data_IF_628092086310
#
_entry.id   IF_628092086310
#
_cell.length_a   1.000
_cell.length_b   1.000
_cell.length_c   1.000
_cell.angle_alpha   90.00
_cell.angle_beta   90.00
_cell.angle_gamma   90.00
#
_symmetry.space_group_name_H-M   'P 1'
#
loop_
_entity.id
_entity.type
_entity.pdbx_description
1 polymer ?
#
# COMPACT_ATOMS: atom_id res chain seq x y z
N UNK A 1 9.21 -42.59 68.69
CA UNK A 1 8.62 -40.80 68.31
C UNK A 1 9.37 -40.77 66.95
N UNK A 2 8.78 -40.41 66.23
CA UNK A 2 9.22 -40.11 64.88
C UNK A 2 9.05 -39.31 64.32
N UNK A 3 9.77 -38.03 64.02
CA UNK A 3 9.73 -36.76 64.03
C UNK A 3 9.58 -36.79 62.37
N UNK A 4 8.27 -36.05 61.62
CA UNK A 4 8.73 -35.79 60.15
C UNK A 4 9.28 -34.49 60.06
N UNK A 5 10.11 -34.62 58.70
CA UNK A 5 11.29 -33.15 58.39
C UNK A 5 9.99 -33.29 57.46
N UNK A 6 9.80 -31.80 56.83
CA UNK A 6 8.82 -31.48 56.08
C UNK A 6 9.92 -30.88 55.21
N UNK A 7 10.48 -31.33 53.96
CA UNK A 7 11.05 -30.35 52.62
C UNK A 7 10.19 -29.02 52.31
N UNK A 8 11.24 -28.35 52.39
CA UNK A 8 10.86 -26.85 51.78
C UNK A 8 10.19 -27.00 50.54
N UNK A 9 9.27 -25.87 50.33
CA UNK A 9 8.16 -25.62 48.95
C UNK A 9 9.03 -24.78 48.30
N UNK A 10 9.83 -25.25 46.89
CA UNK A 10 10.21 -24.09 46.70
C UNK A 10 9.31 -23.22 46.22
N UNK A 11 9.66 -22.09 46.94
CA UNK A 11 8.71 -20.95 46.17
C UNK A 11 9.34 -20.60 44.74
N UNK A 12 8.32 -20.96 43.75
CA UNK A 12 8.20 -20.44 42.60
C UNK A 12 8.33 -18.72 42.40
N UNK A 13 8.93 -18.15 41.71
CA UNK A 13 9.22 -16.72 41.27
C UNK A 13 8.11 -16.68 40.15
N UNK A 14 7.55 -15.64 40.57
CA UNK A 14 6.16 -15.42 39.93
C UNK A 14 6.95 -13.98 38.77
N UNK A 15 7.66 -14.34 38.28
CA UNK A 15 8.51 -13.05 37.59
C UNK A 15 6.79 -12.22 36.83
N UNK A 16 6.63 -11.35 37.30
CA UNK A 16 5.53 -10.49 36.66
C UNK A 16 6.56 -9.18 36.12
N UNK A 17 7.00 -9.92 35.07
CA UNK A 17 7.38 -8.82 34.36
C UNK A 17 6.91 -8.58 32.63
N UNK A 18 6.80 -7.78 32.14
CA UNK A 18 6.23 -7.15 30.56
C UNK A 18 6.67 -8.59 29.82
N UNK A 19 5.63 -8.84 29.33
CA UNK A 19 6.13 -9.38 28.04
C UNK A 19 6.32 -8.79 26.91
N UNK A 20 7.53 -9.28 26.31
CA UNK A 20 7.93 -8.37 24.98
C UNK A 20 8.84 -9.72 24.22
N UNK A 21 8.38 -9.09 22.91
CA UNK A 21 8.97 -9.47 22.01
C UNK A 21 10.60 -9.01 21.33
N UNK A 22 11.76 -10.04 21.45
CA UNK A 22 13.00 -9.35 20.37
C UNK A 22 12.58 -10.88 19.03
N UNK A 23 12.86 -9.77 17.95
CA UNK A 23 13.26 -10.50 16.75
C UNK A 23 14.61 -10.00 16.18
N UNK A 24 15.47 -11.80 15.57
CA UNK A 24 16.16 -11.26 14.84
C UNK A 24 15.64 -12.04 13.56
N UNK A 25 15.84 -10.99 12.79
CA UNK A 25 14.92 -11.24 11.19
C UNK A 25 15.80 -10.62 9.97
N UNK A 26 17.06 -11.83 9.74
CA UNK A 26 18.01 -11.36 8.69
C UNK A 26 17.71 -10.83 7.35
N UNK A 27 18.19 -9.88 6.62
CA UNK A 27 17.72 -10.19 5.14
C UNK A 27 17.75 -11.07 4.42
N UNK A 28 16.55 -11.37 3.82
CA UNK A 28 16.28 -12.46 3.03
C UNK A 28 16.70 -12.68 1.24
N UNK A 29 17.12 -13.57 0.26
CA UNK A 29 17.21 -13.38 -1.24
C UNK A 29 16.23 -14.72 -1.79
N UNK A 30 15.44 -14.35 -2.60
CA UNK A 30 14.69 -15.25 -3.78
C UNK A 30 15.48 -16.54 -3.71
N UNK A 31 14.76 -17.73 -3.39
CA UNK A 31 15.20 -18.94 -3.73
C UNK A 31 16.44 -19.43 -2.74
N UNK A 32 17.03 -18.79 -1.96
CA UNK A 32 17.82 -18.90 -0.29
C UNK A 32 16.91 -19.41 0.65
N UNK A 33 17.36 -20.25 1.06
CA UNK A 33 16.64 -20.72 2.62
C UNK A 33 17.05 -19.72 3.45
N UNK A 34 16.02 -19.55 4.30
CA UNK A 34 15.61 -18.24 4.70
C UNK A 34 15.47 -19.12 6.85
N UNK A 35 16.30 -18.05 7.70
CA UNK A 35 16.35 -18.88 9.12
C UNK A 35 16.33 -16.95 9.83
N UNK A 36 15.06 -16.94 10.20
CA UNK A 36 15.20 -15.93 11.48
C UNK A 36 14.36 -16.49 12.96
N UNK A 37 14.10 -15.69 13.43
CA UNK A 37 13.66 -16.34 15.07
C UNK A 37 13.03 -14.99 15.84
N UNK A 38 11.78 -15.15 16.40
CA UNK A 38 11.48 -14.09 17.38
C UNK A 38 11.38 -15.09 18.65
N UNK A 39 11.80 -14.39 19.96
CA UNK A 39 11.64 -15.11 21.21
C UNK A 39 10.50 -13.58 21.92
N UNK A 40 10.37 -14.74 23.09
CA UNK A 40 9.62 -13.79 24.16
C UNK A 40 9.90 -13.75 25.15
N UNK A 41 10.33 -13.16 26.04
CA UNK A 41 10.48 -12.70 27.64
C UNK A 41 9.87 -11.97 28.17
N UNK A 42 9.66 -12.31 29.91
CA UNK A 42 8.66 -12.09 30.79
C UNK A 42 7.18 -12.74 30.90
N UNK A 43 6.42 -12.54 31.44
CA UNK A 43 5.38 -13.09 31.67
C UNK A 43 4.92 -14.75 31.99
N UNK A 44 4.50 -15.86 31.51
CA UNK A 44 4.45 -17.31 32.03
C UNK A 44 4.77 -17.76 30.54
N UNK A 45 5.85 -18.89 30.38
CA UNK A 45 6.04 -19.94 29.43
C UNK A 45 4.74 -21.01 29.84
N UNK A 46 4.23 -22.14 28.60
CA UNK A 46 5.14 -21.75 27.05
C UNK A 46 3.94 -20.12 26.40
N UNK A 47 4.74 -19.88 25.17
CA UNK A 47 4.72 -18.64 24.57
C UNK A 47 4.07 -19.12 23.33
N UNK A 48 2.91 -18.64 22.58
CA UNK A 48 2.60 -18.89 21.17
C UNK A 48 2.18 -17.33 20.75
N UNK A 49 3.50 -17.79 19.57
CA UNK A 49 3.56 -16.60 18.46
C UNK A 49 2.41 -16.73 17.21
N UNK A 50 1.99 -15.94 16.64
CA UNK A 50 1.17 -15.61 15.62
C UNK A 50 0.98 -14.32 14.90
N UNK A 51 0.80 -14.48 13.68
CA UNK A 51 0.86 -13.21 12.60
C UNK A 51 -0.52 -12.97 12.49
N UNK A 52 -0.83 -11.39 13.15
CA UNK A 52 -2.26 -11.26 13.32
C UNK A 52 -2.25 -9.84 12.46
N UNK A 53 -1.39 -9.20 11.56
CA UNK A 53 -1.70 -8.28 10.47
C UNK A 53 -0.60 -8.35 9.39
N UNK A 54 -0.69 -7.90 8.16
CA UNK A 54 0.10 -8.32 7.15
C UNK A 54 0.55 -9.77 7.01
N UNK A 55 1.55 -10.34 5.84
CA UNK A 55 1.99 -11.55 5.82
C UNK A 55 3.42 -11.68 5.94
N UNK A 56 4.09 -12.89 5.61
CA UNK A 56 5.30 -13.39 5.99
C UNK A 56 5.96 -13.07 4.22
N UNK A 57 6.97 -13.35 3.63
CA UNK A 57 7.04 -13.78 2.40
C UNK A 57 6.96 -14.94 2.08
N UNK A 58 6.26 -14.57 0.73
CA UNK A 58 5.73 -15.90 -0.43
C UNK A 58 6.74 -17.30 -0.07
N UNK A 59 6.62 -18.52 0.86
CA UNK A 59 7.59 -19.35 0.92
C UNK A 59 8.33 -19.35 2.55
N UNK A 60 7.57 -18.01 3.46
CA UNK A 60 8.08 -18.09 4.45
C UNK A 60 7.01 -18.57 5.51
N UNK A 61 7.21 -19.21 6.67
CA UNK A 61 6.23 -19.17 7.68
C UNK A 61 6.81 -19.43 9.36
N UNK A 62 5.90 -18.41 10.07
CA UNK A 62 6.41 -18.63 11.51
C UNK A 62 5.73 -19.89 12.26
N UNK A 63 6.59 -20.41 13.37
CA UNK A 63 6.47 -21.71 13.70
C UNK A 63 5.59 -21.14 15.11
N UNK A 64 4.58 -21.44 15.35
CA UNK A 64 3.68 -20.73 16.36
C UNK A 64 4.55 -20.98 17.83
N UNK A 65 4.51 -22.15 17.99
CA UNK A 65 5.33 -22.67 19.49
C UNK A 65 6.73 -22.33 19.40
N UNK A 66 7.68 -22.20 18.52
CA UNK A 66 8.84 -21.75 18.47
C UNK A 66 9.43 -20.62 18.66
N UNK A 67 8.60 -19.95 17.97
CA UNK A 67 8.92 -18.65 17.44
C UNK A 67 9.96 -18.32 15.96
N UNK A 68 10.04 -19.42 15.55
CA UNK A 68 11.11 -19.86 14.07
C UNK A 68 10.49 -19.43 13.24
N UNK A 69 10.62 -18.53 12.60
CA UNK A 69 10.45 -18.09 11.02
C UNK A 69 11.20 -18.80 9.97
N UNK A 70 11.04 -19.54 9.20
CA UNK A 70 11.64 -20.11 8.60
C UNK A 70 11.47 -20.29 6.73
N UNK A 71 12.11 -20.89 5.74
CA UNK A 71 11.24 -20.93 4.64
C UNK A 71 12.09 -20.70 3.51
N UNK A 72 11.66 -20.84 2.35
CA UNK A 72 12.49 -20.09 1.00
C UNK A 72 11.51 -19.01 0.04
N UNK A 73 11.64 -17.64 0.16
CA UNK A 73 11.08 -17.13 0.06
C UNK A 73 11.34 -17.19 -1.73
N UNK A 74 10.08 -16.87 -2.15
CA UNK A 74 9.63 -16.92 -3.85
C UNK A 74 9.55 -15.56 -4.39
N UNK A 75 9.45 -14.52 -3.24
CA UNK A 75 9.30 -13.09 -4.27
C UNK A 75 10.39 -12.33 -3.42
N UNK A 76 10.56 -11.16 -4.28
CA UNK A 76 11.67 -10.20 -3.67
C UNK A 76 10.47 -8.85 -2.82
N UNK A 77 11.15 -8.06 -2.15
CA UNK A 77 10.08 -6.72 -1.45
C UNK A 77 10.45 -6.85 -0.56
N UNK A 78 9.32 -6.04 0.17
CA UNK A 78 9.70 -5.84 2.08
C UNK A 78 8.53 -5.99 2.31
N UNK A 79 8.33 -7.25 3.42
CA UNK A 79 7.12 -7.62 3.78
C UNK A 79 7.56 -6.92 5.20
N UNK A 80 5.99 -6.13 5.33
CA UNK A 80 6.00 -5.78 6.76
C UNK A 80 4.50 -7.07 7.33
N UNK A 81 4.45 -7.12 8.86
CA UNK A 81 3.53 -7.82 9.24
C UNK A 81 3.41 -7.55 10.65
N UNK A 82 2.49 -8.00 11.36
CA UNK A 82 2.69 -7.65 13.08
C UNK A 82 2.30 -9.29 13.48
N UNK A 83 3.08 -9.48 14.57
CA UNK A 83 3.27 -10.65 15.50
C UNK A 83 2.79 -10.39 16.68
N UNK A 84 1.43 -10.88 17.47
CA UNK A 84 1.12 -11.07 18.31
C UNK A 84 1.92 -12.18 19.47
N UNK A 85 2.66 -12.06 20.55
CA UNK A 85 2.90 -13.51 21.59
C UNK A 85 2.09 -13.50 22.51
N UNK A 86 1.04 -15.00 22.82
CA UNK A 86 0.76 -15.02 24.38
C UNK A 86 1.17 -15.85 25.26
N UNK A 87 0.79 -15.14 26.31
CA UNK A 87 1.59 -15.90 27.19
C UNK A 87 0.81 -17.53 28.23
N UNK A 88 1.22 -18.27 28.46
CA UNK A 88 0.30 -19.23 29.50
C UNK A 88 -0.58 -18.87 30.04
N UNK A 89 -0.97 -17.54 30.37
CA UNK A 89 -1.88 -16.69 31.29
C UNK A 89 -2.86 -16.01 30.78
N UNK A 90 -2.73 -16.04 28.88
CA UNK A 90 -3.47 -15.10 28.40
C UNK A 90 -2.64 -13.70 28.29
N UNK A 91 -1.93 -13.45 28.70
CA UNK A 91 -0.97 -12.45 28.50
C UNK A 91 -0.50 -12.14 27.45
N UNK A 92 -1.11 -10.74 26.47
CA UNK A 92 -0.72 -10.73 24.54
C UNK A 92 0.59 -9.95 24.69
N UNK A 93 1.37 -9.19 23.99
CA UNK A 93 1.86 -8.62 23.27
C UNK A 93 2.34 -8.46 21.82
N UNK A 94 2.00 -7.42 20.98
CA UNK A 94 2.50 -6.93 20.07
C UNK A 94 2.88 -6.30 19.16
N UNK A 95 3.93 -6.94 17.91
CA UNK A 95 5.63 -5.87 17.57
C UNK A 95 4.87 -6.15 15.85
N UNK A 96 5.07 -4.91 15.67
CA UNK A 96 5.37 -4.74 13.82
C UNK A 96 6.55 -4.93 13.63
N UNK A 97 7.10 -6.07 12.41
CA UNK A 97 8.14 -6.76 12.26
C UNK A 97 8.45 -6.29 10.35
N UNK A 98 9.39 -6.02 9.95
CA UNK A 98 9.95 -6.65 9.10
C UNK A 98 10.94 -7.46 8.71
N UNK A 99 10.58 -8.44 7.18
CA UNK A 99 11.51 -8.85 6.17
C UNK A 99 11.48 -8.27 4.85
N UNK A 100 13.56 -7.70 4.70
CA UNK A 100 13.87 -7.51 3.08
C UNK A 100 13.55 -8.88 2.60
N UNK A 101 13.12 -9.24 1.21
CA UNK A 101 13.40 -10.15 0.29
C UNK A 101 14.38 -9.29 -0.63
N UNK A 102 15.46 -9.62 -0.87
CA UNK A 102 16.79 -9.47 -2.34
C UNK A 102 16.20 -10.14 -3.65
N UNK A 103 16.14 -9.54 -4.75
CA UNK A 103 15.67 -10.02 -5.65
C UNK A 103 16.91 -11.34 -5.78
N UNK A 104 16.88 -12.17 -6.72
CA UNK A 104 17.98 -12.66 -7.47
C UNK A 104 19.08 -12.30 -7.78
N UNK A 105 20.16 -12.43 -7.70
CA UNK A 105 21.03 -11.57 -8.23
C UNK A 105 21.61 -12.76 -9.82
N UNK A 106 20.98 -12.67 -10.81
CA UNK A 106 20.85 -13.22 -11.70
C UNK A 106 22.43 -12.94 -12.73
N UNK A 107 23.00 -13.60 -12.99
CA UNK A 107 24.53 -13.44 -13.67
C UNK A 107 24.09 -13.08 -15.17
N UNK A 108 24.76 -12.36 -15.34
CA UNK A 108 24.72 -11.69 -16.90
C UNK A 108 23.41 -12.17 -17.88
N UNK A 109 22.58 -11.90 -18.29
CA UNK A 109 22.12 -11.55 -19.93
C UNK A 109 22.33 -9.88 -20.42
N UNK A 110 22.66 -9.94 -21.29
CA UNK A 110 22.63 -8.64 -21.88
C UNK A 110 21.93 -8.01 -21.73
N UNK A 111 22.10 -6.71 -21.83
CA UNK A 111 20.83 -5.71 -22.04
C UNK A 111 20.35 -5.44 -23.11
N UNK A 112 19.01 -4.74 -22.76
CA UNK A 112 18.20 -5.05 -24.07
C UNK A 112 18.70 -3.14 -24.24
N UNK A 113 18.41 -3.04 -25.53
CA UNK A 113 18.80 -1.71 -26.20
C UNK A 113 18.37 -0.57 -25.17
N UNK A 114 19.10 0.35 -24.69
CA UNK A 114 18.36 1.44 -24.37
C UNK A 114 17.55 2.86 -24.96
N UNK A 115 16.50 2.84 -25.03
CA UNK A 115 16.02 3.83 -25.53
C UNK A 115 16.53 5.19 -24.94
N UNK A 116 16.35 6.00 -25.93
CA UNK A 116 17.36 6.94 -25.84
C UNK A 116 16.55 8.54 -25.12
N UNK A 117 15.63 8.52 -24.41
CA UNK A 117 14.89 9.35 -24.25
C UNK A 117 13.94 9.15 -22.46
N UNK A 118 14.50 8.53 -21.96
CA UNK A 118 14.27 8.50 -20.23
C UNK A 118 14.95 9.38 -19.42
N UNK A 119 14.37 10.34 -19.13
CA UNK A 119 15.13 11.60 -17.93
C UNK A 119 15.70 10.87 -16.80
N UNK A 120 16.47 10.77 -16.46
CA UNK A 120 17.01 9.91 -15.22
C UNK A 120 16.19 10.89 -13.98
N UNK A 121 15.69 10.55 -12.89
CA UNK A 121 14.99 11.48 -11.69
C UNK A 121 16.22 12.31 -11.46
N UNK A 122 16.23 13.19 -11.28
CA UNK A 122 16.93 14.62 -10.82
C UNK A 122 16.94 14.24 -9.51
N UNK A 123 17.44 13.82 -8.84
CA UNK A 123 17.54 13.55 -7.26
C UNK A 123 18.04 15.26 -6.70
N UNK A 124 16.25 16.16 -6.95
CA UNK A 124 16.34 17.29 -6.04
C UNK A 124 16.25 17.37 -4.89
N UNK A 125 16.94 17.62 -3.92
CA UNK A 125 17.14 18.15 -2.61
C UNK A 125 16.28 16.94 -1.91
N UNK A 126 16.82 16.04 -0.86
CA UNK A 126 16.34 15.74 0.07
C UNK A 126 14.58 15.08 0.74
N UNK A 127 14.20 14.69 -0.27
CA UNK A 127 13.02 13.62 -0.02
C UNK A 127 12.79 12.21 -0.28
N UNK A 128 12.39 11.46 0.70
CA UNK A 128 12.41 9.92 0.24
C UNK A 128 11.61 9.69 -0.54
N UNK A 129 11.51 8.53 -1.29
CA UNK A 129 10.96 8.10 -2.20
C UNK A 129 10.12 6.21 -1.85
N UNK A 130 9.18 5.53 -1.99
CA UNK A 130 9.28 4.83 -1.76
C UNK A 130 8.49 4.17 -3.42
N UNK A 131 9.03 2.87 -3.69
CA UNK A 131 9.23 2.56 -5.38
C UNK A 131 8.81 1.71 -5.56
N UNK A 132 8.12 1.09 -6.82
CA UNK A 132 7.67 -0.11 -6.95
C UNK A 132 6.48 -0.77 -5.63
N UNK A 133 5.53 0.36 -5.36
CA UNK A 133 3.99 0.22 -4.45
C UNK A 133 3.24 -0.59 -5.52
N UNK A 134 3.11 -0.47 -6.31
CA UNK A 134 2.19 -1.68 -7.27
C UNK A 134 2.55 -3.08 -7.18
N UNK A 135 3.72 -3.30 -6.39
CA UNK A 135 3.88 -4.94 -6.33
C UNK A 135 4.31 -4.72 -4.60
N UNK A 136 4.02 -4.14 -3.94
CA UNK A 136 4.36 -4.01 -2.94
C UNK A 136 3.13 -4.60 -1.75
N UNK A 137 3.11 -5.18 -1.05
CA UNK A 137 2.13 -5.65 -0.15
C UNK A 137 1.17 -5.42 0.17
N UNK A 138 -0.11 -5.40 1.02
CA UNK A 138 -0.96 -3.95 1.83
C UNK A 138 -2.16 -3.70 1.19
N UNK A 139 -1.90 -3.77 -0.21
CA UNK A 139 -3.07 -3.76 -1.03
C UNK A 139 -4.48 -4.06 -0.81
N UNK A 140 -5.29 -3.24 -0.49
CA UNK A 140 -6.95 -3.68 -0.23
C UNK A 140 -7.96 -3.30 -1.42
N UNK A 141 -8.74 -4.00 -1.37
CA UNK A 141 -9.33 -3.82 -3.05
C UNK A 141 -10.75 -3.90 -2.41
N UNK A 142 -11.79 -2.97 -2.99
CA UNK A 142 -13.16 -3.28 -2.73
C UNK A 142 -13.84 -2.75 -4.50
N UNK A 143 -15.16 -3.03 -4.15
CA UNK A 143 -16.53 -2.72 -4.63
C UNK A 143 -17.25 -1.50 -4.48
N UNK A 144 -17.49 -0.74 -5.54
CA UNK A 144 -18.21 0.68 -4.77
C UNK A 144 -19.56 0.97 -6.65
N UNK A 145 -20.98 0.73 -5.56
CA UNK A 145 -21.69 1.00 -7.07
C UNK A 145 -23.08 1.94 -6.37
N UNK A 146 -23.12 2.65 -7.45
CA UNK A 146 -24.59 3.53 -7.19
C UNK A 146 -25.61 2.30 -6.40
N UNK A 147 -26.60 3.08 -6.09
CA UNK A 147 -26.47 4.96 -5.72
C UNK A 147 -25.56 5.66 -4.34
N UNK A 148 -25.04 4.40 -3.30
CA UNK A 148 -24.66 5.44 -2.43
C UNK A 148 -22.73 5.09 -2.74
N UNK A 149 -22.10 4.38 -3.49
CA UNK A 149 -21.16 3.67 -3.50
C UNK A 149 -20.34 3.39 -2.25
N UNK A 150 -21.06 2.36 -1.42
CA UNK A 150 -20.40 2.26 0.10
C UNK A 150 -19.09 0.71 -0.48
N UNK A 151 -18.56 0.91 0.14
CA UNK A 151 -17.24 0.09 -0.33
C UNK A 151 -17.86 -1.52 0.20
N UNK A 152 -17.78 -1.95 -0.49
CA UNK A 152 -18.06 -3.94 -0.50
C UNK A 152 -16.88 -5.01 -0.51
N UNK A 153 -16.75 -5.85 0.25
CA UNK A 153 -15.56 -6.33 -0.49
C UNK A 153 -15.82 -8.09 1.01
N UNK A 154 -15.37 -9.06 0.32
CA UNK A 154 -14.55 -9.83 -1.05
C UNK A 154 -15.40 -9.36 -2.55
N UNK A 155 -14.75 -9.60 -2.97
CA UNK A 155 -15.16 -9.75 -4.76
C UNK A 155 -15.54 -11.43 -4.91
N UNK A 156 -16.91 -11.42 -5.76
CA UNK A 156 -17.39 -10.51 -6.34
C UNK A 156 -18.46 -9.96 -5.07
N UNK A 157 -18.82 -8.74 -5.34
CA UNK A 157 -20.05 -8.33 -4.11
C UNK A 157 -21.08 -7.29 -4.34
N UNK A 158 -21.91 -7.42 -4.34
CA UNK A 158 -23.65 -6.72 -5.29
C UNK A 158 -23.67 -6.39 -6.79
N UNK A 159 -23.01 -7.49 -7.03
CA UNK A 159 -22.86 -7.44 -8.62
C UNK A 159 -21.61 -6.41 -9.20
N UNK A 160 -20.47 -6.54 -8.50
CA UNK A 160 -19.22 -5.98 -8.56
C UNK A 160 -18.20 -7.09 -8.46
N UNK A 161 -17.75 -7.32 -9.62
CA UNK A 161 -16.24 -8.19 -9.38
C UNK A 161 -14.93 -7.47 -10.03
N UNK A 162 -14.13 -7.49 -9.14
CA UNK A 162 -13.25 -6.81 -8.91
C UNK A 162 -11.57 -7.88 -8.78
N UNK A 163 -10.40 -7.44 -9.35
CA UNK A 163 -9.27 -8.49 -8.99
C UNK A 163 -8.25 -7.57 -9.17
N UNK A 164 -7.01 -8.17 -8.29
CA UNK A 164 -5.76 -6.78 -8.65
C UNK A 164 -4.63 -8.76 -8.50
N UNK A 165 -3.72 -9.00 -9.90
CA UNK A 165 -2.99 -10.05 -9.33
C UNK A 165 -1.52 -9.01 -9.96
N UNK A 166 -0.26 -9.32 -8.55
CA UNK A 166 0.88 -8.87 -8.69
C UNK A 166 2.20 -9.75 -9.55
N UNK A 167 3.10 -9.21 -9.90
CA UNK A 167 4.40 -10.01 -10.55
C UNK A 167 3.82 -10.35 -11.89
N UNK A 168 2.77 -9.69 -12.92
CA UNK A 168 2.82 -9.43 -14.18
C UNK A 168 4.30 -9.23 -14.83
N UNK A 169 4.73 -10.01 -15.81
CA UNK A 169 5.69 -10.08 -16.64
C UNK A 169 5.12 -9.50 -18.17
N UNK A 170 4.20 -9.76 -18.36
CA UNK A 170 3.66 -8.95 -20.01
C UNK A 170 2.27 -8.78 -19.86
N UNK A 171 1.71 -7.80 -20.43
CA UNK A 171 2.44 -6.22 -20.40
C UNK A 171 3.09 -6.07 -19.27
N UNK A 172 4.42 -5.21 -19.22
CA UNK A 172 5.40 -4.75 -18.03
C UNK A 172 6.67 -4.37 -18.70
N UNK A 173 7.14 -2.82 -17.88
CA UNK A 173 8.28 -2.23 -18.11
C UNK A 173 9.11 -2.83 -17.46
N UNK A 174 8.98 -3.15 -15.68
CA UNK A 174 10.06 -3.44 -14.84
C UNK A 174 10.22 -5.18 -14.57
N UNK A 175 8.93 -5.68 -15.52
CA UNK A 175 8.95 -7.36 -15.30
C UNK A 175 7.90 -7.95 -14.46
N UNK A 176 7.31 -6.57 -13.64
CA UNK A 176 6.44 -6.89 -12.33
C UNK A 176 5.69 -5.59 -12.26
N UNK A 177 4.50 -5.98 -13.56
CA UNK A 177 3.39 -5.23 -13.13
C UNK A 177 2.27 -5.46 -12.50
N UNK A 178 1.69 -4.64 -12.16
CA UNK A 178 0.21 -5.35 -11.27
C UNK A 178 -1.27 -4.81 -12.09
N UNK A 179 -1.87 -6.09 -12.05
CA UNK A 179 -2.82 -6.43 -12.68
C UNK A 179 -4.26 -5.77 -12.20
N UNK A 180 -4.76 -4.63 -12.66
CA UNK A 180 -6.15 -4.50 -11.93
C UNK A 180 -7.33 -4.68 -12.69
N UNK A 181 -8.43 -5.11 -12.26
CA UNK A 181 -9.59 -5.75 -12.63
C UNK A 181 -11.39 -5.48 -12.31
N UNK A 182 -12.02 -4.40 -13.22
CA UNK A 182 -13.34 -4.42 -13.10
C UNK A 182 -13.66 -5.12 -13.88
N UNK A 183 -15.14 -5.35 -13.22
CA UNK A 183 -16.39 -6.12 -14.18
C UNK A 183 -17.58 -5.87 -13.44
N UNK A 184 -18.51 -6.91 -13.82
CA UNK A 184 -20.10 -6.77 -13.18
C UNK A 184 -20.79 -6.80 -14.19
N UNK A 185 -22.35 -6.45 -13.34
CA UNK A 185 -23.55 -6.27 -14.03
C UNK A 185 -24.22 -4.94 -13.48
N UNK A 186 -23.70 -4.30 -12.17
CA UNK A 186 -23.81 -3.02 -12.08
C UNK A 186 -23.44 -2.47 -12.82
N UNK A 187 -23.93 -1.19 -13.97
CA UNK A 187 -23.67 0.08 -14.76
C UNK A 187 -22.80 1.23 -13.67
N UNK A 188 -21.47 1.55 -13.94
CA UNK A 188 -21.15 2.42 -13.29
C UNK A 188 -20.47 2.15 -11.83
N UNK A 189 -20.23 0.82 -11.56
CA UNK A 189 -19.62 0.34 -10.84
C UNK A 189 -18.00 0.63 -10.65
N UNK A 190 -17.47 0.71 -9.58
CA UNK A 190 -15.93 0.99 -9.69
C UNK A 190 -15.40 0.04 -8.75
N UNK A 191 -13.94 0.20 -8.96
CA UNK A 191 -13.74 -0.69 -8.12
C UNK A 191 -11.97 0.12 -7.55
N UNK A 192 -11.95 0.41 -6.32
CA UNK A 192 -10.75 1.15 -5.52
C UNK A 192 -9.93 0.17 -4.88
N UNK A 193 -8.72 0.74 -4.75
CA UNK A 193 -7.83 -0.32 -4.76
C UNK A 193 -6.67 0.56 -3.54
N UNK A 194 -6.77 0.24 -2.46
CA UNK A 194 -6.06 1.36 -1.27
C UNK A 194 -4.87 0.33 -1.30
N UNK A 195 -3.77 1.14 -0.94
CA UNK A 195 -2.67 0.62 0.26
C UNK A 195 -2.09 2.17 0.89
N UNK A 196 -2.01 1.31 2.46
CA UNK A 196 -1.85 2.24 3.47
C UNK A 196 -0.13 1.98 3.82
N UNK A 197 0.50 3.19 3.29
CA UNK A 197 1.81 3.29 3.06
C UNK A 197 2.45 4.05 5.10
N UNK A 198 2.21 4.70 5.40
CA UNK A 198 2.08 5.51 6.53
C UNK A 198 0.89 5.42 7.36
N UNK A 199 1.56 5.47 8.76
CA UNK A 199 -0.10 5.18 10.05
C UNK A 199 0.60 4.15 10.80
N UNK A 200 -0.59 3.75 11.28
CA UNK A 200 -0.93 2.16 12.10
C UNK A 200 -1.29 0.75 11.01
N UNK A 201 -1.46 1.13 10.16
CA UNK A 201 -1.55 0.32 9.10
C UNK A 201 -0.73 0.05 7.79
N UNK A 202 0.42 0.70 8.35
CA UNK A 202 1.50 0.96 7.09
C UNK A 202 2.26 -0.47 6.83
N UNK A 203 1.96 -0.29 5.34
CA UNK A 203 2.02 -1.41 4.49
C UNK A 203 3.77 -1.44 4.06
N UNK A 204 4.53 -0.81 4.89
CA UNK A 204 5.81 -0.28 4.18
C UNK A 204 6.56 -0.32 5.50
N UNK A 205 6.03 -0.43 6.59
CA UNK A 205 6.80 -0.94 8.21
C UNK A 205 6.96 0.80 8.53
N UNK A 206 6.21 2.15 8.08
CA UNK A 206 6.18 2.79 8.78
C UNK A 206 5.39 3.29 9.58
N UNK A 207 5.69 2.70 10.62
CA UNK A 207 4.03 2.69 11.66
C UNK A 207 4.46 4.23 12.70
N UNK A 208 3.73 5.05 12.42
CA UNK A 208 3.18 6.71 13.10
C UNK A 208 2.09 6.60 14.18
N UNK A 209 2.49 5.59 15.08
CA UNK A 209 1.19 6.12 16.09
C UNK A 209 1.19 7.37 16.62
N UNK A 210 1.66 8.08 16.81
CA UNK A 210 1.40 9.54 17.30
C UNK A 210 1.26 10.47 16.19
N UNK A 211 1.26 9.83 14.97
CA UNK A 211 0.73 11.24 13.86
C UNK A 211 1.90 12.40 13.50
N UNK A 212 3.05 12.19 14.32
CA UNK A 212 3.68 13.21 14.17
C UNK A 212 4.75 12.96 12.81
N UNK A 213 5.05 11.40 12.09
CA UNK A 213 5.93 11.51 10.61
C UNK A 213 4.95 11.70 9.91
N UNK A 214 3.56 11.66 10.15
CA UNK A 214 2.26 11.96 9.17
C UNK A 214 2.17 13.24 9.00
N UNK A 215 2.39 13.68 9.84
CA UNK A 215 1.82 15.70 10.37
C UNK A 215 2.86 16.43 9.47
N UNK A 216 4.31 15.83 9.40
CA UNK A 216 5.31 16.59 9.11
C UNK A 216 5.35 16.85 7.84
N UNK A 217 4.38 15.81 6.73
CA UNK A 217 4.92 15.57 5.40
C UNK A 217 4.34 16.52 4.61
N UNK A 218 4.98 17.32 3.65
CA UNK A 218 3.93 18.71 2.86
C UNK A 218 3.83 18.06 1.49
N UNK A 219 5.05 17.59 0.74
CA UNK A 219 4.87 17.51 -0.27
C UNK A 219 4.92 16.37 -0.64
N UNK A 220 4.18 15.82 -2.19
CA UNK A 220 3.63 14.46 -2.44
C UNK A 220 3.96 14.55 -3.85
N UNK A 221 4.85 13.15 -4.82
CA UNK A 221 4.84 12.93 -6.37
C UNK A 221 4.27 11.54 -6.42
N UNK A 222 3.13 11.23 -6.77
CA UNK A 222 2.50 10.46 -7.47
C UNK A 222 2.95 10.42 -8.42
N UNK A 223 4.35 9.34 -8.87
CA UNK A 223 4.67 8.86 -10.29
C UNK A 223 4.49 7.17 -10.54
N UNK A 224 3.70 7.06 -11.93
CA UNK A 224 3.28 5.55 -12.63
C UNK A 224 3.22 5.73 -14.26
N UNK A 225 3.81 4.01 -14.16
CA UNK A 225 3.19 4.19 -15.72
C UNK A 225 2.02 3.10 -15.62
N UNK A 226 1.13 3.77 -16.65
CA UNK A 226 -0.24 2.86 -16.74
C UNK A 226 -0.02 2.53 -18.15
N UNK A 227 -0.78 1.01 -18.27
CA UNK A 227 -1.08 0.58 -19.90
C UNK A 227 -2.58 -0.17 -19.22
N UNK A 228 -3.58 0.39 -20.33
CA UNK A 228 -5.05 -0.05 -20.44
C UNK A 228 -5.47 -1.29 -21.24
N UNK A 229 -5.51 -2.18 -21.55
CA UNK A 229 -6.40 -2.97 -22.32
C UNK A 229 -7.35 -2.77 -23.17
N UNK A 230 -8.14 -1.90 -22.40
CA UNK A 230 -9.66 -1.13 -23.57
C UNK A 230 -10.32 0.10 -22.73
N UNK A 231 -9.50 1.31 -22.50
CA UNK A 231 -9.90 2.23 -21.67
C UNK A 231 -11.02 3.05 -22.43
N UNK A 232 -11.48 2.16 -23.41
CA UNK A 232 -13.02 2.92 -24.09
C UNK A 232 -13.82 2.14 -23.43
N UNK A 233 -13.76 1.15 -22.34
CA UNK A 233 -14.59 0.67 -21.31
C UNK A 233 -15.03 1.55 -20.20
N UNK A 234 -13.75 1.98 -19.84
CA UNK A 234 -13.72 3.33 -18.31
C UNK A 234 -14.24 4.59 -19.08
N UNK A 235 -15.11 5.03 -17.43
CA UNK A 235 -15.34 6.08 -16.99
C UNK A 235 -14.63 6.89 -17.03
N UNK A 236 -13.98 6.45 -15.64
CA UNK A 236 -12.32 7.54 -15.71
C UNK A 236 -11.42 6.15 -14.99
N UNK A 237 -10.39 6.90 -15.01
CA UNK A 237 -9.52 6.23 -13.81
C UNK A 237 -9.18 7.20 -12.41
N UNK A 238 -8.95 6.95 -11.72
CA UNK A 238 -8.59 7.75 -10.48
C UNK A 238 -7.47 7.24 -9.99
N UNK A 239 -6.10 8.47 -9.37
CA UNK A 239 -4.70 8.57 -8.92
C UNK A 239 -5.15 9.33 -7.58
N UNK A 240 -4.81 8.66 -6.82
CA UNK A 240 -4.95 9.59 -5.43
C UNK A 240 -4.08 9.65 -4.30
N UNK A 241 -3.71 10.79 -3.89
CA UNK A 241 -2.73 10.32 -2.53
C UNK A 241 -3.60 10.87 -1.31
N UNK A 242 -3.85 10.36 -0.16
CA UNK A 242 -4.38 10.82 1.09
C UNK A 242 -3.65 10.85 2.04
N UNK A 243 -3.89 11.81 2.85
CA UNK A 243 -3.21 12.09 4.08
C UNK A 243 -4.18 12.49 5.03
N UNK A 244 -3.84 12.00 5.83
CA UNK A 244 -4.85 12.06 8.03
C UNK A 244 -4.58 12.01 8.54
N UNK A 245 -4.58 12.88 9.58
CA UNK A 245 -3.97 13.31 10.75
C UNK A 245 -5.13 14.67 11.74
N UNK A 246 -4.95 14.39 12.74
CA UNK A 246 -5.91 15.70 13.51
C UNK A 246 -7.02 15.75 13.28
N UNK A 247 -7.48 14.77 12.80
CA UNK A 247 -9.14 14.98 12.22
C UNK A 247 -9.24 15.98 10.98
N UNK A 248 -8.17 15.76 10.54
CA UNK A 248 -8.05 16.89 9.16
C UNK A 248 -7.93 15.89 7.84
N UNK A 249 -8.67 15.68 6.87
CA UNK A 249 -8.71 14.65 5.57
C UNK A 249 -7.40 15.50 4.07
N UNK A 250 -6.96 15.52 4.09
CA UNK A 250 -6.60 15.41 2.59
C UNK A 250 -6.51 15.03 1.76
N UNK A 251 -7.54 14.50 0.80
CA UNK A 251 -7.42 14.08 -0.53
C UNK A 251 -7.31 14.58 -1.77
N UNK A 252 -5.89 14.18 -2.20
CA UNK A 252 -5.46 14.68 -3.28
C UNK A 252 -5.98 13.77 -4.22
N UNK A 253 -7.11 13.71 -4.75
CA UNK A 253 -7.84 13.08 -6.18
C UNK A 253 -7.97 13.76 -7.34
N UNK A 254 -7.06 12.53 -7.99
CA UNK A 254 -7.37 13.34 -9.57
C UNK A 254 -7.92 11.93 -10.46
N UNK A 255 -9.18 12.51 -11.15
CA UNK A 255 -9.56 11.39 -11.91
C UNK A 255 -9.24 11.99 -13.75
N UNK A 256 -9.05 11.19 -14.12
CA UNK A 256 -9.17 10.79 -15.71
C UNK A 256 -10.15 10.63 -16.36
N UNK A 257 -11.12 11.55 -16.58
CA UNK A 257 -12.26 11.24 -17.11
C UNK A 257 -12.26 10.92 -18.59
N UNK A 258 -12.60 9.31 -18.90
CA UNK A 258 -12.23 9.26 -20.16
C UNK A 258 -13.39 9.21 -20.67
N UNK A 259 -14.65 8.43 -20.64
CA UNK A 259 -15.98 8.49 -21.45
C UNK A 259 -16.47 9.68 -21.73
N UNK A 260 -16.68 10.59 -20.69
CA UNK A 260 -17.20 11.86 -20.70
C UNK A 260 -16.52 13.35 -20.47
N UNK A 261 -15.67 13.74 -21.41
CA UNK A 261 -15.26 14.78 -21.85
C UNK A 261 -13.36 14.96 -21.89
N UNK A 262 -12.74 13.60 -21.76
CA UNK A 262 -11.78 13.71 -22.02
C UNK A 262 -10.82 14.63 -21.26
N UNK A 263 -10.89 15.21 -20.12
CA UNK A 263 -10.21 15.81 -19.11
C UNK A 263 -10.29 15.81 -17.78
N UNK A 264 -8.81 15.84 -16.83
CA UNK A 264 -8.89 15.67 -15.97
C UNK A 264 -10.02 16.25 -14.67
N UNK A 265 -10.11 15.84 -13.50
CA UNK A 265 -10.69 16.78 -12.52
C UNK A 265 -9.95 16.01 -11.29
N UNK A 266 -9.86 17.48 -10.36
CA UNK A 266 -9.28 17.20 -9.20
C UNK A 266 -10.25 17.03 -7.91
N UNK A 267 -10.11 16.40 -6.68
CA UNK A 267 -11.39 16.39 -5.63
C UNK A 267 -11.48 18.09 -4.74
N UNK A 268 -12.42 18.79 -4.61
CA UNK A 268 -12.59 19.31 -3.89
C UNK A 268 -13.07 18.72 -2.50
N UNK A 269 -12.27 18.83 -1.31
CA UNK A 269 -12.71 18.49 -0.07
C UNK A 269 -14.16 18.69 0.67
N UNK A 270 -14.09 20.26 0.69
CA UNK A 270 -15.49 20.75 1.46
C UNK A 270 -16.17 20.51 0.70
N UNK A 271 -16.53 20.27 -1.01
CA UNK A 271 -17.84 19.80 -1.45
C UNK A 271 -17.88 18.82 -1.54
N UNK A 272 -17.11 17.61 -1.53
CA UNK A 272 -16.86 16.23 -1.60
C UNK A 272 -17.58 15.58 -3.32
N UNK A 273 -16.98 16.66 -3.64
CA UNK A 273 -16.99 16.25 -5.47
C UNK A 273 -16.18 16.87 -6.10
N UNK A 274 -16.29 16.34 -7.14
CA UNK A 274 -15.03 16.06 -8.55
C UNK A 274 -14.95 17.78 -9.25
N UNK A 275 -14.44 18.24 -9.29
CA UNK A 275 -13.94 19.65 -9.91
C UNK A 275 -13.47 19.63 -10.98
N UNK A 276 -14.08 20.24 -12.36
CA UNK A 276 -13.11 19.99 -13.79
C UNK A 276 -12.22 20.99 -14.02
N UNK A 277 -10.91 20.70 -13.98
CA UNK A 277 -9.70 21.72 -14.39
C UNK A 277 -9.99 22.04 -15.82
N UNK A 278 -10.06 21.60 -16.86
CA UNK A 278 -9.89 21.86 -18.10
C UNK A 278 -8.84 21.36 -18.86
N UNK A 279 -7.92 20.68 -18.16
CA UNK A 279 -7.01 20.01 -18.46
C UNK A 279 -6.83 18.63 -19.60
N UNK A 280 -7.02 18.42 -21.03
CA UNK A 280 -6.98 16.75 -21.16
C UNK A 280 -6.58 16.36 -20.85
N UNK A 281 -7.08 14.82 -20.87
CA UNK A 281 -7.02 13.85 -20.52
C UNK A 281 -7.36 12.43 -21.59
N UNK A 282 -6.21 12.42 -22.34
CA UNK A 282 -5.89 11.35 -23.74
C UNK A 282 -5.03 10.30 -22.91
N UNK A 283 -5.00 9.67 -22.06
CA UNK A 283 -4.56 8.05 -22.54
C UNK A 283 -4.55 7.19 -23.39
N UNK A 284 -2.95 6.80 -24.20
CA UNK A 284 -3.60 5.56 -24.59
C UNK A 284 -3.84 4.84 -24.96
N UNK A 285 -4.79 3.57 -25.10
CA UNK A 285 -4.80 2.44 -24.83
C UNK A 285 -4.17 1.58 -25.57
N UNK A 286 -3.87 0.36 -25.16
CA UNK A 286 -2.79 -0.99 -25.90
C UNK A 286 -1.58 -0.31 -25.75
N UNK A 287 -1.13 0.59 -24.90
CA UNK A 287 0.28 1.21 -24.82
C UNK A 287 0.36 1.66 -23.69
N UNK A 288 1.70 1.73 -23.17
CA UNK A 288 1.90 2.59 -21.74
C UNK A 288 2.00 3.86 -21.74
N UNK A 289 1.44 4.68 -20.71
CA UNK A 289 1.39 5.59 -20.03
C UNK A 289 1.91 6.52 -19.11
N UNK A 290 2.71 7.22 -19.00
CA UNK A 290 3.81 7.95 -17.69
C UNK A 290 2.89 9.17 -17.26
N UNK A 291 2.26 9.02 -16.30
CA UNK A 291 1.32 9.50 -15.43
C UNK A 291 2.73 10.36 -14.22
N UNK A 292 2.83 11.80 -14.03
CA UNK A 292 3.18 12.42 -12.58
C UNK A 292 2.47 13.06 -12.34
N UNK A 293 1.70 13.32 -11.12
CA UNK A 293 1.15 14.22 -10.32
C UNK A 293 1.85 14.62 -8.96
N UNK A 294 2.04 16.37 -9.14
CA UNK A 294 2.38 16.77 -8.05
C UNK A 294 1.56 17.67 -6.59
N UNK A 295 1.68 17.38 -5.37
CA UNK A 295 0.12 17.97 -4.77
C UNK A 295 1.18 18.02 -3.60
N UNK A 296 0.84 19.56 -3.01
CA UNK A 296 1.56 19.79 -1.72
C UNK A 296 -0.10 20.28 -0.63
N UNK A 297 0.64 19.98 1.07
CA UNK A 297 -0.41 20.36 1.64
C UNK A 297 0.94 21.52 2.17
N UNK A 298 0.09 22.68 2.19
CA UNK A 298 0.46 24.13 2.97
C UNK A 298 0.79 23.73 4.20
N UNK A 299 1.70 25.13 5.17
CA UNK A 299 1.75 24.88 6.34
C UNK A 299 0.40 25.51 6.86
N UNK A 300 -0.40 26.00 6.40
CA UNK A 300 -1.93 26.41 7.05
C UNK A 300 -2.67 25.63 6.77
N UNK A 301 -2.62 24.36 6.40
CA UNK A 301 -3.67 23.24 5.86
C UNK A 301 -4.51 23.25 4.91
N UNK A 302 -4.07 23.74 3.55
CA UNK A 302 -5.01 23.64 2.58
C UNK A 302 -3.99 22.63 1.43
N UNK A 303 -4.72 21.86 0.78
CA UNK A 303 -4.22 21.51 -0.40
C UNK A 303 -4.16 22.16 -1.68
N UNK A 304 -3.05 21.82 -2.58
CA UNK A 304 -2.36 22.59 -3.47
C UNK A 304 -2.37 21.40 -4.55
N UNK A 305 -2.92 21.59 -5.77
CA UNK A 305 -2.74 20.26 -7.32
C UNK A 305 -2.05 21.50 -7.34
N UNK A 306 -0.33 20.99 -7.47
CA UNK A 306 -0.09 21.87 -8.32
C UNK A 306 0.50 21.54 -9.73
N UNK A 307 0.85 20.11 -10.25
CA UNK A 307 0.52 19.75 -11.91
C UNK A 307 0.36 18.46 -11.94
N UNK A 308 -0.29 18.24 -13.06
CA UNK A 308 -0.45 17.18 -14.01
C UNK A 308 0.36 16.71 -14.62
N UNK A 309 1.37 15.76 -15.37
CA UNK A 309 2.17 15.53 -16.19
C UNK A 309 1.48 14.00 -16.65
N UNK A 310 1.29 13.76 -18.09
CA UNK A 310 0.68 13.12 -18.47
C UNK A 310 1.60 12.73 -20.33
N UNK A 311 2.33 11.43 -20.06
CA UNK A 311 3.63 11.63 -21.48
C UNK A 311 4.38 12.26 -21.99
N UNK A 312 4.80 13.11 -20.74
CA UNK A 312 5.56 14.27 -20.53
C UNK A 312 5.14 15.66 -21.23
N UNK A 313 4.13 15.40 -21.43
CA UNK A 313 3.37 16.93 -20.96
C UNK A 313 2.63 17.22 -19.67
N UNK A 314 3.54 18.18 -19.15
CA UNK A 314 3.54 18.54 -17.92
C UNK A 314 2.03 20.41 -17.96
N UNK A 315 0.62 20.15 -17.06
CA UNK A 315 -0.09 21.42 -16.98
C UNK A 315 -0.24 21.66 -15.51
N UNK A 316 1.06 23.26 -15.58
CA UNK A 316 0.34 23.66 -13.81
C UNK A 316 -0.70 24.26 -13.92
N UNK A 317 -1.10 23.71 -12.44
CA UNK A 317 -2.40 23.91 -12.00
C UNK A 317 -2.40 24.87 -11.24
N UNK A 318 -1.65 24.74 -9.92
CA UNK A 318 -1.71 25.91 -8.96
C UNK A 318 -2.98 25.79 -7.90
N UNK A 319 -3.43 24.95 -7.93
CA UNK A 319 -5.35 25.30 -7.92
C UNK A 319 -5.10 24.51 -6.23
N UNK A 320 -5.86 25.77 -5.31
CA UNK A 320 -5.80 25.55 -3.38
C UNK A 320 -7.18 25.33 -3.54
N UNK A 321 -7.40 24.14 -2.23
CA UNK A 321 -8.40 23.87 -1.66
C UNK A 321 -8.36 23.62 -0.16
N UNK A 322 -9.55 23.73 0.70
CA UNK A 322 -9.40 23.19 1.70
C UNK A 322 -9.87 22.19 2.17
N UNK A 323 -9.22 21.74 3.36
CA UNK A 323 -9.10 20.00 4.21
C UNK A 323 -10.17 19.96 3.95
N UNK A 324 -10.58 18.07 3.69
CA UNK A 324 -12.37 17.77 4.51
C UNK A 324 -11.80 17.44 6.43
N UNK A 325 -12.86 16.67 6.48
CA UNK A 325 -12.72 16.35 7.71
C UNK A 325 -12.55 14.84 7.69
N UNK A 326 -11.47 14.28 8.44
CA UNK A 326 -10.92 12.95 8.92
C UNK A 326 -12.05 11.90 9.72
N UNK A 327 -12.51 11.04 9.94
CA UNK A 327 -12.93 10.43 11.18
C UNK A 327 -11.93 8.99 11.22
N UNK A 328 -11.55 9.17 12.43
CA UNK A 328 -10.69 7.33 12.89
C UNK A 328 -9.90 6.92 12.18
N UNK A 329 -9.30 7.54 11.50
CA UNK A 329 -8.03 7.11 10.43
C UNK A 329 -7.12 7.90 10.36
N UNK A 330 -5.85 7.80 10.60
CA UNK A 330 -4.79 9.05 10.62
C UNK A 330 -3.38 8.25 9.52
N UNK A 331 -3.10 8.87 8.64
CA UNK A 331 -1.49 8.02 7.58
C UNK A 331 -1.45 8.96 6.62
N UNK A 332 -0.62 7.97 5.82
CA UNK A 332 -0.83 8.01 4.28
C UNK A 332 -0.82 7.11 3.30
N UNK A 333 -1.85 7.15 2.51
CA UNK A 333 -2.16 5.91 1.43
C UNK A 333 -1.72 6.22 -0.09
N UNK A 334 -1.72 5.81 -1.30
CA UNK A 334 -2.05 5.97 -1.75
C UNK A 334 -3.20 4.93 -2.95
N UNK A 335 -4.06 5.43 -3.67
CA UNK A 335 -5.30 5.07 -3.94
C UNK A 335 -5.03 4.47 -5.62
N UNK A 336 -5.87 3.96 -6.42
CA UNK A 336 -5.96 3.50 -7.60
C UNK A 336 -7.39 3.52 -8.02
N UNK A 337 -8.08 3.79 -8.57
CA UNK A 337 -9.38 3.62 -8.72
C UNK A 337 -9.94 3.22 -10.34
N UNK A 338 -10.33 2.71 -10.63
CA UNK A 338 -11.06 1.69 -11.74
C UNK A 338 -13.00 2.20 -11.94
N UNK A 339 -13.21 3.23 -12.67
CA UNK A 339 -14.69 3.46 -12.74
C UNK A 339 -15.15 2.56 -14.06
N UNK A 340 -16.27 2.10 -13.48
CA UNK A 340 -16.69 1.28 -14.87
C UNK A 340 -17.91 1.99 -15.62
N UNK A 341 -18.30 1.90 -17.22
CA UNK A 341 -18.85 2.47 -18.18
C UNK A 341 -20.61 2.01 -18.02
N UNK A 342 -21.07 3.02 -18.71
CA UNK A 342 -22.75 2.07 -18.65
C UNK A 342 -22.49 0.83 -19.01
N UNK A 343 -22.27 0.38 -19.32
CA UNK A 343 -22.51 -1.33 -19.41
C UNK A 343 -21.48 -2.06 -18.76
N UNK A 344 -20.36 -1.63 -17.72
CA UNK A 344 -19.62 -2.73 -16.95
C UNK A 344 -18.56 -3.76 -17.79
N UNK A 345 -18.71 -3.65 -19.07
CA UNK A 345 -18.03 -4.94 -19.74
C UNK A 345 -16.09 -4.76 -18.87
N UNK A 346 -15.53 -5.96 -18.97
CA UNK A 346 -14.50 -6.30 -18.28
C UNK A 346 -13.52 -5.13 -19.16
N UNK A 347 -12.42 -4.63 -18.12
CA UNK A 347 -11.53 -4.37 -18.82
C UNK A 347 -10.20 -4.50 -17.53
N UNK A 348 -9.07 -4.10 -18.31
CA UNK A 348 -7.58 -4.14 -17.32
C UNK A 348 -7.24 -3.34 -16.91
N UNK A 349 -6.22 -2.86 -16.04
CA UNK A 349 -5.42 -2.02 -16.13
C UNK A 349 -4.26 -2.03 -15.37
N UNK A 350 -2.91 -2.13 -15.70
CA UNK A 350 -2.10 -2.66 -15.35
C UNK A 350 -1.09 -1.49 -14.75
N UNK A 351 -0.77 -1.64 -13.31
CA UNK A 351 0.38 -0.42 -13.29
C UNK A 351 1.91 -0.88 -13.08
N UNK A 352 2.89 0.09 -13.37
CA UNK A 352 4.08 -0.25 -13.43
C UNK A 352 4.96 0.60 -12.62
N UNK A 353 5.85 0.45 -12.45
CA UNK A 353 7.06 1.62 -11.23
C UNK A 353 6.31 2.41 -10.82
N UNK A 354 5.13 2.50 -9.73
CA UNK A 354 4.83 2.98 -9.22
C UNK A 354 5.45 3.29 -7.98
N UNK A 355 5.66 4.67 -7.67
CA UNK A 355 6.41 5.45 -6.97
C UNK A 355 5.80 6.64 -6.24
N UNK A 356 5.54 6.96 -4.67
CA UNK A 356 5.23 7.82 -4.08
C UNK A 356 6.62 8.24 -3.38
N UNK A 357 7.24 9.73 -4.01
CA UNK A 357 7.59 10.61 -3.26
C UNK A 357 6.83 11.68 -2.20
N UNK A 358 7.96 12.22 -0.74
CA UNK A 358 7.29 12.87 -0.11
C UNK A 358 8.55 14.18 0.75
N UNK A 359 7.91 15.06 1.75
CA UNK A 359 9.05 15.25 2.03
C UNK A 359 8.31 16.39 2.86
#
# INVERSE_FOLDING_TARGET
MSTNGAAPVGSGSSATGNLTISAKLPQASIGVGYSGSLTASGGTAPYSFAVVSGHLPQGVTLADSTGAVSGTPTTSGNFSFAVSVSDSKGLTKEQGLQVTVAAATSGGSPAPPSDPTSPTPTSGSGGTALSNLQHSNGWSQYGQGPPDFVDCSPSPCNGISFSMTQGVQSPSISGQATIFNVAGTVPYSDALYNNHLIGPLSSQGMFDTDQSLTSSLYNFTYDVYFYGDNLGLSEALEFDINQFFGNMGFIFGHQCRIAAGNQWDVWDNQKGAWTPTGVPCFPNSNSWNHLTLKVQRTSDNHLTYQSITLNGKTTTLNWTFEHGSASNWYGVTVNFQMDGNSKQDSYNVYLDNLTLSYQ
#
